data_IF_532426658710
#
_entry.id   IF_532426658710
#
_cell.length_a   1.000
_cell.length_b   1.000
_cell.length_c   1.000
_cell.angle_alpha   90.00
_cell.angle_beta   90.00
_cell.angle_gamma   90.00
#
_symmetry.space_group_name_H-M   'P 1'
#
loop_
_entity.id
_entity.type
_entity.pdbx_description
1 polymer ?
#
# COMPACT_ATOMS: atom_id res chain seq x y z
N UNK A 1 -2.58 10.05 -20.52
CA UNK A 1 -2.27 11.28 -19.59
C UNK A 1 -0.54 11.05 -20.19
N UNK A 2 0.00 12.56 -19.18
CA UNK A 2 1.14 13.13 -20.26
C UNK A 2 2.35 11.79 -18.83
N UNK A 3 1.77 11.73 -17.70
CA UNK A 3 2.77 11.05 -16.67
C UNK A 3 2.79 9.72 -17.62
N UNK A 4 1.95 9.04 -17.21
CA UNK A 4 2.64 7.02 -18.10
C UNK A 4 3.12 7.60 -19.36
N UNK A 5 2.80 8.23 -20.32
CA UNK A 5 3.60 8.51 -21.30
C UNK A 5 4.75 8.79 -21.48
N UNK A 6 4.93 9.81 -20.71
CA UNK A 6 7.28 9.90 -19.93
C UNK A 6 7.44 8.91 -19.04
N UNK A 7 6.91 8.00 -18.44
CA UNK A 7 7.20 6.50 -18.19
C UNK A 7 7.84 5.22 -18.91
N UNK A 8 6.35 5.44 -19.95
CA UNK A 8 6.77 4.22 -20.91
C UNK A 8 7.47 4.60 -21.81
N UNK A 9 7.80 5.92 -22.00
CA UNK A 9 9.24 6.32 -22.78
C UNK A 9 10.37 5.82 -22.58
N UNK A 10 10.73 6.71 -20.65
CA UNK A 10 11.46 6.05 -20.18
C UNK A 10 11.78 4.24 -19.91
N UNK A 11 10.85 3.64 -20.01
CA UNK A 11 11.19 2.33 -19.79
C UNK A 11 11.49 1.27 -20.92
N UNK A 12 10.69 2.03 -22.10
CA UNK A 12 11.09 1.63 -23.24
C UNK A 12 12.27 1.62 -24.24
N UNK A 13 13.61 2.66 -24.00
CA UNK A 13 14.69 2.82 -23.67
C UNK A 13 15.86 1.45 -23.02
N UNK A 14 15.04 1.02 -21.77
CA UNK A 14 15.69 0.12 -20.85
C UNK A 14 14.96 -1.17 -21.10
N UNK A 15 14.25 -1.52 -22.05
CA UNK A 15 13.55 -2.71 -22.16
C UNK A 15 14.48 -3.74 -22.31
N UNK A 16 15.35 -4.00 -23.83
CA UNK A 16 16.29 -4.47 -24.15
C UNK A 16 17.21 -5.28 -23.00
N UNK A 17 17.25 -4.61 -21.92
CA UNK A 17 18.52 -4.67 -20.84
C UNK A 17 17.74 -5.66 -19.81
N UNK A 18 16.42 -4.87 -19.68
CA UNK A 18 15.82 -6.07 -18.51
C UNK A 18 15.24 -7.27 -18.92
N UNK A 19 15.26 -7.26 -20.15
CA UNK A 19 14.72 -8.52 -20.97
C UNK A 19 15.91 -9.24 -21.06
N UNK A 20 16.76 -8.69 -21.42
CA UNK A 20 18.29 -9.73 -21.04
C UNK A 20 18.84 -10.19 -19.59
N UNK A 21 18.69 -9.31 -18.63
CA UNK A 21 18.63 -9.51 -17.38
C UNK A 21 17.72 -10.79 -16.60
N UNK A 22 15.98 -10.94 -17.37
CA UNK A 22 15.29 -12.09 -16.99
C UNK A 22 15.71 -13.20 -17.97
N UNK A 23 15.84 -12.93 -18.82
CA UNK A 23 16.71 -14.40 -19.68
C UNK A 23 17.68 -15.06 -18.94
N UNK A 24 18.62 -14.26 -18.39
CA UNK A 24 20.15 -14.80 -17.80
C UNK A 24 19.50 -15.66 -16.35
N UNK A 25 18.20 -14.91 -15.90
CA UNK A 25 17.96 -15.63 -14.39
C UNK A 25 16.90 -16.71 -14.85
N UNK A 26 16.13 -17.10 -15.89
CA UNK A 26 15.31 -17.64 -16.26
C UNK A 26 16.49 -18.82 -16.49
N UNK A 27 17.40 -19.09 -17.78
CA UNK A 27 18.25 -19.96 -17.86
C UNK A 27 18.76 -20.51 -16.77
N UNK A 28 19.54 -19.25 -16.10
CA UNK A 28 20.22 -20.10 -14.48
C UNK A 28 19.55 -21.06 -13.50
N UNK A 29 17.90 -20.33 -13.14
CA UNK A 29 16.83 -21.07 -12.22
C UNK A 29 16.09 -21.92 -13.03
N UNK A 30 16.73 -22.67 -14.05
CA UNK A 30 15.96 -23.08 -14.90
C UNK A 30 14.25 -23.16 -14.97
N UNK A 31 13.90 -22.35 -14.92
CA UNK A 31 12.75 -21.97 -15.18
C UNK A 31 12.27 -21.51 -16.86
N UNK A 32 11.22 -22.13 -17.31
CA UNK A 32 11.04 -22.29 -18.37
C UNK A 32 10.37 -20.83 -19.21
N UNK A 33 10.81 -20.21 -20.44
CA UNK A 33 10.08 -19.16 -20.83
C UNK A 33 8.94 -18.51 -21.08
N UNK A 34 8.10 -19.74 -21.28
CA UNK A 34 6.67 -19.63 -21.26
C UNK A 34 6.18 -19.68 -19.66
N UNK A 35 6.63 -20.24 -18.64
CA UNK A 35 5.64 -19.85 -17.47
C UNK A 35 6.27 -18.30 -17.07
N UNK A 36 7.04 -17.60 -17.23
CA UNK A 36 7.42 -16.59 -17.20
C UNK A 36 6.55 -15.89 -17.72
N UNK A 37 6.27 -15.81 -19.11
CA UNK A 37 5.19 -14.87 -20.21
C UNK A 37 3.99 -15.25 -19.84
N UNK A 38 3.69 -16.57 -19.37
CA UNK A 38 2.06 -16.36 -18.59
C UNK A 38 1.90 -15.84 -17.74
N UNK A 39 2.79 -15.73 -16.08
CA UNK A 39 2.78 -14.82 -15.52
C UNK A 39 2.82 -13.37 -15.68
N UNK A 40 3.17 -12.88 -17.03
CA UNK A 40 3.49 -11.53 -17.60
C UNK A 40 1.75 -11.22 -18.02
N UNK A 41 1.48 -12.10 -18.32
CA UNK A 41 -0.32 -12.34 -18.91
C UNK A 41 -1.30 -12.26 -17.90
N UNK A 42 -1.13 -12.81 -16.72
CA UNK A 42 -1.73 -12.81 -15.70
C UNK A 42 -1.54 -11.78 -14.88
N UNK A 43 -0.33 -10.70 -14.67
CA UNK A 43 -0.81 -9.61 -13.90
C UNK A 43 -1.32 -8.69 -14.81
N UNK A 44 -1.18 -8.90 -16.14
CA UNK A 44 -1.62 -7.81 -16.94
C UNK A 44 -3.53 -7.49 -17.12
N UNK A 45 -4.17 -9.23 -16.66
CA UNK A 45 -5.29 -9.20 -16.80
C UNK A 45 -6.13 -9.43 -15.49
N UNK A 46 -5.22 -9.77 -14.61
CA UNK A 46 -5.88 -10.36 -12.71
C UNK A 46 -5.33 -9.57 -11.63
N UNK A 47 -4.32 -8.57 -11.85
CA UNK A 47 -3.37 -7.94 -11.39
C UNK A 47 -4.45 -6.84 -11.03
N UNK A 48 -4.25 -6.36 -9.66
CA UNK A 48 -5.20 -5.24 -8.91
C UNK A 48 -3.99 -4.63 -7.82
N UNK A 49 -4.87 -3.14 -8.26
CA UNK A 49 -3.90 -2.22 -7.20
C UNK A 49 -4.52 -2.26 -5.68
N UNK A 50 -4.50 -2.27 -4.57
CA UNK A 50 -4.43 -2.15 -3.45
C UNK A 50 -4.22 -0.57 -2.78
N UNK A 51 -4.87 0.35 -2.49
CA UNK A 51 -5.18 1.38 -1.59
C UNK A 51 -5.33 1.60 -0.34
N UNK A 52 -4.27 1.39 0.27
CA UNK A 52 -4.23 1.32 1.94
C UNK A 52 -4.54 2.89 2.39
N UNK A 53 -5.09 2.60 3.36
CA UNK A 53 -5.50 3.93 4.50
C UNK A 53 -5.77 3.33 5.88
N UNK A 54 -5.96 4.13 6.84
CA UNK A 54 -6.52 4.06 7.98
C UNK A 54 -8.33 4.40 8.21
N UNK A 55 -9.05 4.11 8.15
CA UNK A 55 -10.51 4.80 8.05
C UNK A 55 -10.82 5.57 8.74
N UNK A 56 -10.12 5.87 10.26
CA UNK A 56 -10.85 6.04 11.34
C UNK A 56 -10.29 7.66 11.34
N UNK A 57 -8.69 7.98 11.05
CA UNK A 57 -7.76 8.71 10.47
C UNK A 57 -8.71 10.39 10.20
N UNK A 58 -8.87 11.81 10.90
CA UNK A 58 -9.26 12.59 10.23
C UNK A 58 -8.61 13.63 8.88
N UNK A 59 -9.01 13.73 7.88
CA UNK A 59 -9.24 14.73 6.22
C UNK A 59 -8.99 16.16 7.58
N UNK A 60 -8.50 17.20 6.72
CA UNK A 60 -8.84 18.31 6.88
C UNK A 60 -10.04 19.24 7.21
N UNK A 61 -11.36 18.48 6.71
CA UNK A 61 -12.56 18.83 6.89
C UNK A 61 -12.94 18.18 8.58
N UNK A 62 -12.14 17.50 8.96
CA UNK A 62 -12.53 16.71 10.22
C UNK A 62 -13.23 15.45 9.91
N UNK A 63 -13.49 15.00 8.70
CA UNK A 63 -14.27 13.33 8.51
C UNK A 63 -12.98 12.66 8.09
N UNK A 64 -13.83 11.56 8.99
CA UNK A 64 -12.79 10.11 9.10
C UNK A 64 -12.60 9.94 7.72
N UNK A 65 -11.66 8.83 7.51
CA UNK A 65 -11.11 8.52 6.19
C UNK A 65 -12.18 8.03 5.52
N UNK A 66 -13.18 7.46 5.88
CA UNK A 66 -14.41 6.33 5.80
C UNK A 66 -15.01 7.26 5.42
N UNK A 67 -15.70 8.37 5.84
CA UNK A 67 -16.51 9.45 5.76
C UNK A 67 -16.47 10.00 4.40
N UNK A 68 -15.22 11.09 4.25
CA UNK A 68 -14.66 11.47 3.50
C UNK A 68 -14.78 10.45 2.12
N UNK A 69 -14.42 9.44 2.05
CA UNK A 69 -14.59 8.63 0.97
C UNK A 69 -16.03 8.31 0.51
N UNK A 70 -17.17 7.88 1.24
CA UNK A 70 -17.92 8.12 1.35
C UNK A 70 -18.92 9.08 0.61
N UNK A 71 -18.74 10.37 1.33
CA UNK A 71 -18.87 12.37 0.87
C UNK A 71 -18.46 12.72 -0.74
N UNK A 72 -16.98 11.74 -1.19
CA UNK A 72 -16.64 12.35 -2.51
C UNK A 72 -17.19 11.06 -3.50
N UNK A 73 -17.04 9.96 -3.02
CA UNK A 73 -16.91 8.91 -4.01
C UNK A 73 -15.85 8.75 -4.77
N UNK A 74 -14.86 9.18 -3.99
CA UNK A 74 -13.90 8.95 -4.80
C UNK A 74 -12.11 8.92 -3.83
N UNK A 75 -11.27 8.29 -4.34
CA UNK A 75 -10.17 8.07 -3.68
C UNK A 75 -9.10 9.62 -3.94
N UNK A 76 -9.15 10.49 -2.92
CA UNK A 76 -8.34 11.63 -3.14
C UNK A 76 -6.57 11.42 -2.81
N UNK A 77 -5.89 12.42 -3.27
CA UNK A 77 -4.58 12.99 -3.00
C UNK A 77 -4.32 13.39 -1.82
N UNK A 78 -3.49 13.00 -1.49
CA UNK A 78 -2.92 14.04 0.01
C UNK A 78 -2.92 15.60 -0.26
N UNK A 79 -2.93 15.73 -1.38
CA UNK A 79 -2.70 17.46 -1.62
C UNK A 79 -4.45 18.04 -1.16
N UNK A 80 -5.16 17.40 -1.90
CA UNK A 80 -6.67 17.42 -1.58
C UNK A 80 -7.18 17.26 -0.23
N UNK A 81 -7.11 15.97 0.47
CA UNK A 81 -7.09 15.69 1.62
C UNK A 81 -6.28 15.82 3.00
N UNK A 82 -4.83 16.59 3.26
CA UNK A 82 -4.40 16.63 4.14
C UNK A 82 -3.86 15.94 4.64
N UNK A 83 -4.53 14.64 4.39
CA UNK A 83 -3.72 13.17 4.99
C UNK A 83 -2.88 11.94 4.38
N UNK A 84 -1.90 11.69 5.00
CA UNK A 84 -1.04 10.85 4.20
C UNK A 84 -0.90 9.67 5.39
N UNK A 85 -0.61 8.57 5.03
CA UNK A 85 0.10 7.84 5.88
C UNK A 85 1.69 7.63 5.43
N UNK A 86 2.09 7.75 4.55
CA UNK A 86 3.35 8.10 3.50
C UNK A 86 3.95 9.44 4.52
N UNK A 87 4.83 10.40 3.65
CA UNK A 87 5.38 11.61 3.84
C UNK A 87 4.46 12.24 3.61
N UNK A 88 3.69 13.53 4.76
CA UNK A 88 2.94 14.76 4.12
C UNK A 88 3.16 15.73 4.05
N UNK A 89 3.00 16.23 3.09
CA UNK A 89 3.80 17.06 2.29
C UNK A 89 2.69 18.17 1.33
N UNK A 90 1.44 18.21 1.58
CA UNK A 90 0.66 18.52 0.64
C UNK A 90 0.42 19.95 -0.06
N UNK A 91 2.08 20.86 0.24
CA UNK A 91 1.92 21.66 -0.18
C UNK A 91 3.01 22.13 -1.48
N UNK A 92 2.37 22.81 -2.41
CA UNK A 92 3.06 22.97 -3.75
C UNK A 92 4.40 23.67 -3.84
N UNK A 93 5.23 23.16 -4.28
CA UNK A 93 7.01 23.70 -4.45
C UNK A 93 7.66 23.00 -2.99
N UNK A 94 6.88 22.13 -2.63
CA UNK A 94 7.27 21.17 -1.07
C UNK A 94 7.72 19.63 -1.61
N UNK A 95 8.20 19.26 -0.74
CA UNK A 95 9.09 18.09 -0.80
C UNK A 95 7.92 16.96 -2.02
N UNK A 96 6.95 16.48 -1.78
CA UNK A 96 6.00 16.07 -2.35
C UNK A 96 6.15 16.54 -3.89
N UNK A 97 5.45 17.38 -3.86
CA UNK A 97 5.47 18.29 -5.06
C UNK A 97 6.93 18.47 -6.21
N UNK A 98 8.34 18.29 -5.65
CA UNK A 98 9.66 18.56 -5.98
C UNK A 98 9.46 16.97 -6.57
N UNK A 99 9.39 15.65 -6.08
CA UNK A 99 9.83 14.65 -6.21
C UNK A 99 8.97 14.05 -7.15
N UNK A 100 7.41 14.30 -7.27
CA UNK A 100 6.40 13.91 -8.28
C UNK A 100 6.17 14.54 -9.66
N UNK A 101 7.23 15.78 -9.65
CA UNK A 101 7.26 16.80 -10.49
C UNK A 101 8.97 15.94 -11.79
N UNK A 102 10.03 15.66 -11.02
CA UNK A 102 10.80 14.69 -10.73
C UNK A 102 10.50 13.58 -11.54
N UNK A 103 9.60 12.80 -10.84
CA UNK A 103 9.36 11.40 -11.18
C UNK A 103 8.33 11.34 -12.77
N UNK A 104 7.76 12.47 -12.96
CA UNK A 104 6.48 12.26 -13.61
C UNK A 104 6.76 13.49 -15.04
N UNK A 105 7.75 14.21 -15.02
CA UNK A 105 8.70 15.34 -15.63
C UNK A 105 7.12 16.52 -15.86
N UNK A 106 6.71 17.04 -15.21
CA UNK A 106 5.93 18.20 -14.47
C UNK A 106 4.39 17.64 -15.12
N UNK A 107 3.89 16.78 -15.17
CA UNK A 107 2.84 16.20 -15.53
C UNK A 107 1.68 16.48 -14.82
N UNK A 108 1.90 17.18 -13.58
CA UNK A 108 0.39 17.86 -13.24
C UNK A 108 0.60 19.43 -12.48
N UNK A 109 -0.36 20.61 -12.51
CA UNK A 109 -0.16 21.39 -12.29
C UNK A 109 -1.29 21.58 -11.15
N UNK A 110 -1.16 22.38 -10.02
CA UNK A 110 -1.90 22.33 -8.62
C UNK A 110 -2.45 21.05 -8.07
N UNK A 111 -3.25 21.12 -7.49
CA UNK A 111 -3.30 20.20 -6.45
C UNK A 111 -4.34 18.92 -6.86
N UNK A 112 -5.46 19.29 -8.14
CA UNK A 112 -5.60 18.31 -8.76
C UNK A 112 -5.57 17.05 -9.11
N UNK A 113 -6.55 16.32 -9.81
CA UNK A 113 -5.51 14.90 -10.59
C UNK A 113 -3.99 14.52 -10.72
N UNK A 114 -3.22 14.51 -9.12
CA UNK A 114 -2.37 14.12 -8.65
C UNK A 114 -2.59 12.38 -8.47
N UNK A 115 -1.46 11.75 -8.54
CA UNK A 115 -1.53 10.64 -8.41
C UNK A 115 -1.86 9.77 -7.13
N UNK A 116 -2.94 9.10 -7.43
CA UNK A 116 -3.15 8.24 -6.20
C UNK A 116 -1.93 7.17 -6.00
N UNK A 117 -1.73 6.44 -4.49
CA UNK A 117 -0.55 5.95 -4.35
C UNK A 117 -1.45 4.46 -3.72
N UNK A 118 -0.43 2.95 -4.13
CA UNK A 118 -1.20 2.08 -3.70
C UNK A 118 0.51 0.88 -4.13
N UNK A 119 -0.26 0.06 -4.21
CA UNK A 119 0.71 -1.39 -4.24
C UNK A 119 -0.30 -2.42 -4.96
N UNK A 120 0.62 -2.72 -6.05
CA UNK A 120 0.02 -3.63 -7.26
C UNK A 120 0.20 -5.16 -6.06
N UNK A 121 -1.39 -6.03 -6.38
CA UNK A 121 -1.25 -7.26 -5.35
C UNK A 121 -1.24 -8.20 -6.19
N UNK A 122 -0.32 -8.88 -6.07
CA UNK A 122 0.61 -10.48 -6.66
C UNK A 122 -0.10 -11.56 -5.72
N UNK A 123 0.54 -11.21 -4.30
CA UNK A 123 0.51 -12.59 -3.55
C UNK A 123 -0.81 -12.90 -2.93
N UNK A 124 -2.18 -12.19 -3.31
CA UNK A 124 -3.38 -11.92 -2.00
C UNK A 124 -3.15 -12.50 -0.23
N UNK A 125 -2.09 -11.29 0.15
CA UNK A 125 -1.92 -11.73 1.43
C UNK A 125 -3.38 -10.58 1.92
N UNK A 126 -3.91 -11.48 3.18
CA UNK A 126 -5.00 -10.86 3.61
C UNK A 126 -5.03 -9.03 4.23
N UNK A 127 -3.86 -9.06 4.21
CA UNK A 127 -3.22 -7.49 4.61
C UNK A 127 -3.04 -6.82 3.37
N UNK A 128 -3.30 -7.17 2.39
CA UNK A 128 -3.06 -6.20 1.07
C UNK A 128 -1.32 -6.65 1.10
N UNK A 129 -1.12 -5.82 -0.01
CA UNK A 129 0.20 -5.66 -0.47
C UNK A 129 1.27 -4.56 0.02
N UNK A 130 0.61 -3.99 0.20
CA UNK A 130 1.25 -3.15 1.42
C UNK A 130 0.84 -2.31 2.87
N UNK A 131 0.27 -3.16 4.04
CA UNK A 131 0.09 -3.26 4.72
C UNK A 131 0.60 -2.21 5.76
N UNK A 132 1.86 -1.53 5.87
CA UNK A 132 2.74 -0.51 6.30
C UNK A 132 1.95 0.89 5.75
N UNK A 133 0.73 1.09 5.21
CA UNK A 133 0.11 2.16 4.74
C UNK A 133 -1.04 2.06 5.27
N UNK A 134 -1.76 0.79 6.00
CA UNK A 134 -3.32 1.46 6.44
C UNK A 134 -3.56 0.26 6.67
N UNK A 135 -4.40 0.17 8.09
CA UNK A 135 -5.57 -1.21 8.24
C UNK A 135 -6.71 -1.80 7.74
N UNK A 136 -6.75 -0.92 6.61
CA UNK A 136 -8.03 -1.27 5.66
C UNK A 136 -7.32 -0.87 4.26
N UNK A 137 -8.44 -1.63 3.03
CA UNK A 137 -7.74 -0.92 2.17
C UNK A 137 -8.67 -1.14 0.68
N UNK A 138 -8.73 -0.60 -0.20
CA UNK A 138 -9.32 -0.49 -1.26
C UNK A 138 -8.68 -1.40 -2.69
N UNK A 139 -10.11 -2.32 -2.81
CA UNK A 139 -9.18 -3.07 -3.90
C UNK A 139 -9.97 -2.96 -5.34
N UNK A 140 -8.98 -2.42 -6.26
CA UNK A 140 -9.39 -1.52 -7.46
C UNK A 140 -9.73 -3.24 -8.30
N UNK A 141 -10.52 -2.42 -9.48
CA UNK A 141 -11.11 -3.10 -10.65
C UNK A 141 -9.66 -3.85 -11.12
N UNK A 142 -9.08 -4.27 -12.08
CA UNK A 142 -8.13 -4.85 -12.85
C UNK A 142 -7.63 -3.93 -14.05
N UNK A 143 -8.78 -3.22 -14.26
CA UNK A 143 -8.25 -1.96 -15.72
C UNK A 143 -7.91 -0.81 -14.89
N UNK A 144 -7.86 -0.42 -13.60
CA UNK A 144 -7.08 0.89 -12.91
C UNK A 144 -5.98 0.76 -13.27
N UNK A 145 -5.00 -0.83 -13.32
CA UNK A 145 -3.50 -0.67 -13.92
C UNK A 145 -3.93 -0.15 -15.37
N UNK A 146 -4.47 0.43 -16.37
CA UNK A 146 -4.19 0.62 -17.64
C UNK A 146 -3.52 2.15 -17.44
N UNK A 147 -4.22 2.59 -15.85
CA UNK A 147 -3.31 4.55 -15.80
C UNK A 147 -2.60 4.34 -15.25
N UNK A 148 -1.73 3.16 -14.37
CA UNK A 148 -1.01 3.25 -13.68
C UNK A 148 0.47 3.20 -13.79
N UNK A 149 1.34 3.91 -13.47
CA UNK A 149 2.77 3.64 -13.21
C UNK A 149 3.41 2.52 -11.97
N UNK A 150 4.19 2.14 -12.13
CA UNK A 150 4.96 1.67 -11.21
C UNK A 150 6.36 1.39 -10.84
N UNK A 151 6.72 1.22 -9.65
CA UNK A 151 8.47 1.03 -9.45
C UNK A 151 8.70 0.21 -8.69
N UNK A 152 9.52 -0.62 -8.80
CA UNK A 152 9.81 -1.47 -7.40
C UNK A 152 10.55 -0.77 -6.67
N UNK A 153 9.93 -1.19 -5.03
CA UNK A 153 9.59 -0.39 -3.82
C UNK A 153 8.86 1.00 -3.91
N UNK A 154 9.45 2.36 -3.42
CA UNK A 154 9.05 3.32 -3.12
C UNK A 154 9.53 4.31 -4.07
N UNK A 155 9.14 5.17 -5.19
CA UNK A 155 9.16 5.97 -6.11
C UNK A 155 9.57 7.22 -5.05
N UNK A 156 9.31 7.43 -3.99
CA UNK A 156 10.08 9.08 -4.02
C UNK A 156 11.95 8.56 -3.71
N UNK A 157 12.39 7.53 -3.51
CA UNK A 157 13.29 7.55 -4.18
C UNK A 157 14.06 7.70 -5.49
N UNK A 158 13.29 8.07 -6.03
CA UNK A 158 13.21 7.96 -7.85
C UNK A 158 13.66 6.66 -8.44
N UNK A 159 13.17 5.45 -8.01
CA UNK A 159 14.44 4.30 -8.73
C UNK A 159 14.33 3.52 -10.45
N UNK A 160 15.56 3.56 -10.36
CA UNK A 160 15.64 3.37 -11.91
C UNK A 160 14.17 2.22 -12.58
N UNK A 161 14.25 1.43 -11.60
CA UNK A 161 13.17 0.36 -12.08
C UNK A 161 11.69 0.86 -11.79
N UNK A 162 11.64 1.23 -13.11
CA UNK A 162 10.23 1.78 -13.24
C UNK A 162 9.64 1.88 -14.81
N UNK A 163 8.11 1.34 -14.70
CA UNK A 163 7.71 1.37 -15.40
C UNK A 163 5.57 1.11 -15.64
N UNK A 164 5.30 1.23 -16.65
CA UNK A 164 3.53 1.53 -17.26
C UNK A 164 3.41 -0.86 -17.22
N UNK A 165 2.32 -0.50 -17.27
CA UNK A 165 1.97 -1.96 -17.77
C UNK A 165 1.94 -2.37 -18.97
N UNK A 166 2.61 -1.48 -20.01
CA UNK A 166 3.20 -1.86 -21.70
C UNK A 166 4.56 -1.97 -21.07
N UNK A 167 5.38 -1.56 -20.85
CA UNK A 167 6.41 -1.75 -20.35
C UNK A 167 6.76 -1.49 -18.60
N UNK A 168 7.02 -2.90 -19.11
CA UNK A 168 6.42 -3.38 -17.56
C UNK A 168 8.37 -4.61 -17.08
N UNK A 169 8.72 -4.66 -17.96
CA UNK A 169 9.86 -5.12 -18.07
C UNK A 169 10.72 -4.81 -16.86
N UNK A 170 11.15 -3.48 -16.71
CA UNK A 170 12.39 -3.11 -15.83
C UNK A 170 11.82 -3.58 -13.79
N UNK A 171 10.82 -3.61 -13.54
CA UNK A 171 9.90 -3.67 -12.35
C UNK A 171 9.94 -5.00 -12.56
N UNK A 172 10.05 -6.06 -13.72
CA UNK A 172 9.54 -7.66 -13.20
C UNK A 172 11.42 -7.91 -13.36
N UNK A 173 12.05 -6.85 -13.80
CA UNK A 173 13.71 -7.69 -13.89
C UNK A 173 14.29 -7.21 -12.09
N UNK A 174 13.64 -6.28 -11.63
CA UNK A 174 14.24 -6.07 -10.35
C UNK A 174 13.35 -7.00 -9.13
N UNK A 175 12.14 -7.78 -9.26
CA UNK A 175 11.78 -9.18 -8.73
C UNK A 175 12.25 -9.68 -8.88
N UNK A 176 12.71 -9.95 -9.87
CA UNK A 176 13.31 -11.45 -10.05
C UNK A 176 14.81 -11.61 -10.03
N UNK A 177 15.53 -10.35 -9.69
CA UNK A 177 16.61 -10.74 -9.60
C UNK A 177 16.99 -10.33 -7.97
N UNK A 178 15.75 -9.80 -6.91
CA UNK A 178 16.02 -9.84 -5.34
C UNK A 178 15.21 -11.19 -5.15
N UNK A 179 14.59 -12.03 -5.99
CA UNK A 179 14.27 -13.17 -5.91
C UNK A 179 15.38 -14.16 -6.23
N UNK A 180 16.60 -13.95 -6.83
CA UNK A 180 17.49 -14.45 -7.28
C UNK A 180 18.67 -14.42 -6.35
N UNK A 181 18.81 -13.54 -6.09
CA UNK A 181 19.96 -13.15 -5.31
C UNK A 181 20.17 -13.11 -3.48
N UNK A 182 18.31 -13.28 -3.27
CA UNK A 182 17.98 -13.13 -1.85
C UNK A 182 17.05 -14.62 -1.39
N UNK A 183 16.58 -15.01 -2.27
CA UNK A 183 15.67 -16.02 -2.37
C UNK A 183 14.46 -15.25 -1.76
N UNK A 184 13.78 -14.45 -1.64
CA UNK A 184 13.02 -13.00 -1.38
C UNK A 184 12.45 -12.18 -1.63
N UNK A 185 11.42 -12.13 -1.91
CA UNK A 185 10.30 -10.88 -2.84
C UNK A 185 9.25 -10.85 -2.46
N UNK A 186 8.49 -9.68 -2.53
CA UNK A 186 7.19 -9.33 -1.98
C UNK A 186 6.38 -10.05 -0.35
N UNK A 187 7.35 -9.53 0.29
CA UNK A 187 7.21 -10.44 1.47
C UNK A 187 7.21 -12.57 1.65
N UNK A 188 7.92 -12.67 0.27
CA UNK A 188 7.68 -13.99 0.46
C UNK A 188 9.10 -14.72 1.06
N UNK A 189 9.43 -15.29 1.60
CA UNK A 189 10.90 -15.82 1.99
C UNK A 189 11.35 -17.17 0.87
N UNK A 190 12.29 -17.33 1.50
CA UNK A 190 12.73 -19.26 0.58
C UNK A 190 12.59 -19.14 -0.77
N UNK A 191 12.01 -18.48 -1.79
CA UNK A 191 11.29 -18.15 -2.56
C UNK A 191 12.23 -17.93 -4.12
N UNK A 192 13.65 -18.80 -4.54
CA UNK A 192 13.94 -18.85 -5.62
C UNK A 192 12.98 -18.46 -6.87
N UNK A 193 13.46 -17.72 -7.76
CA UNK A 193 12.62 -17.70 -9.10
C UNK A 193 11.72 -18.60 -9.71
N UNK A 194 11.77 -20.15 -9.87
CA UNK A 194 11.12 -20.93 -10.37
C UNK A 194 9.77 -20.83 -8.97
N UNK A 195 10.34 -20.94 -7.77
CA UNK A 195 9.27 -21.05 -6.92
C UNK A 195 8.35 -19.48 -6.69
N UNK A 196 9.15 -18.56 -7.02
CA UNK A 196 8.17 -17.41 -6.91
C UNK A 196 7.01 -17.03 -8.15
N UNK A 197 7.39 -17.36 -9.64
CA UNK A 197 6.59 -17.74 -10.69
C UNK A 197 5.89 -18.88 -10.31
N UNK A 198 5.81 -19.86 -9.97
CA UNK A 198 4.80 -20.99 -9.67
C UNK A 198 3.83 -20.64 -8.50
N UNK A 199 4.38 -19.51 -7.66
CA UNK A 199 3.40 -19.30 -6.50
C UNK A 199 2.73 -17.86 -7.29
N UNK A 200 3.46 -17.07 -7.80
CA UNK A 200 2.25 -15.91 -8.05
C UNK A 200 0.97 -16.49 -9.34
N UNK A 201 1.66 -17.56 -10.14
CA UNK A 201 0.25 -18.30 -11.19
C UNK A 201 -0.38 -18.56 -10.77
N UNK A 202 0.22 -19.49 -9.31
CA UNK A 202 -1.53 -19.86 -8.30
C UNK A 202 -2.13 -18.77 -7.70
N UNK A 203 -1.58 -17.99 -7.26
CA UNK A 203 -2.03 -17.18 -6.49
C UNK A 203 -3.69 -16.10 -7.55
N UNK A 204 -2.54 -15.38 -8.03
CA UNK A 204 -3.47 -15.03 -9.79
C UNK A 204 -4.53 -15.22 -10.14
N UNK A 205 -4.20 -16.95 -10.14
CA UNK A 205 -5.94 -17.95 -10.89
C UNK A 205 -7.00 -17.62 -9.43
N UNK A 206 -6.80 -17.52 -8.54
CA UNK A 206 -7.69 -17.75 -7.54
C UNK A 206 -8.81 -16.15 -6.94
N UNK A 207 -9.75 -16.49 -6.80
CA UNK A 207 -10.40 -15.15 -6.51
C UNK A 207 -9.59 -14.22 -5.63
N UNK A 208 -10.32 -12.73 -5.56
CA UNK A 208 -9.32 -11.88 -4.22
C UNK A 208 -9.64 -12.69 -3.03
N UNK A 209 -11.17 -13.24 -2.91
CA UNK A 209 -11.49 -13.82 -1.45
C UNK A 209 -10.84 -15.01 -0.84
N UNK A 210 -9.84 -15.84 -1.57
CA UNK A 210 -9.16 -16.34 -1.46
C UNK A 210 -7.88 -15.94 -0.64
N UNK A 211 -7.18 -15.05 -0.40
CA UNK A 211 -6.30 -14.09 0.62
C UNK A 211 -6.60 -14.57 2.28
N UNK A 212 -8.32 -15.02 2.39
CA UNK A 212 -8.09 -14.91 3.86
C UNK A 212 -8.01 -15.85 4.23
N UNK A 213 -7.58 -17.25 3.31
CA UNK A 213 -6.70 -18.63 4.10
C UNK A 213 -5.54 -18.73 4.08
N UNK A 214 -4.89 -17.24 3.72
CA UNK A 214 -3.29 -17.23 3.79
C UNK A 214 -3.41 -16.31 5.32
N UNK A 215 -1.68 -16.77 5.89
CA UNK A 215 -1.05 -15.71 6.47
C UNK A 215 -1.08 -14.55 6.38
N UNK A 216 -1.56 -13.32 7.46
CA UNK A 216 -1.29 -12.02 7.25
C UNK A 216 0.41 -11.50 7.06
N UNK A 217 1.33 -10.70 6.23
CA UNK A 217 1.85 -10.59 5.92
C UNK A 217 2.58 -9.92 6.77
N UNK A 218 3.61 -10.17 7.34
CA UNK A 218 4.81 -9.23 8.36
C UNK A 218 5.68 -8.34 7.18
N UNK A 219 5.32 -8.14 6.03
CA UNK A 219 6.41 -7.60 5.10
C UNK A 219 6.00 -6.18 5.61
N UNK A 220 6.78 -4.80 5.36
CA UNK A 220 6.72 -3.50 5.32
C UNK A 220 7.21 -3.19 4.26
N UNK A 221 8.51 -3.52 3.93
CA UNK A 221 8.78 -2.43 3.09
C UNK A 221 9.18 -3.31 1.40
N UNK A 222 8.43 -4.15 1.06
CA UNK A 222 8.96 -5.22 -0.21
C UNK A 222 8.05 -5.16 -1.00
N UNK A 223 7.69 -4.27 -1.75
CA UNK A 223 6.28 -4.07 -3.08
C UNK A 223 6.66 -3.28 -4.01
N UNK A 224 5.44 -3.68 -4.57
CA UNK A 224 5.85 -3.02 -6.39
C UNK A 224 4.43 -1.77 -6.22
N UNK A 225 5.30 -0.97 -5.85
CA UNK A 225 4.55 0.58 -5.36
C UNK A 225 3.78 0.98 -7.12
N UNK A 226 2.12 1.39 -6.91
CA UNK A 226 1.27 1.90 -8.00
C UNK A 226 1.26 3.41 -7.84
N UNK A 227 1.48 4.28 -8.51
CA UNK A 227 1.06 5.41 -8.97
C UNK A 227 -0.30 5.31 -9.85
N UNK A 228 -1.39 5.32 -9.87
CA UNK A 228 -2.51 5.56 -10.19
C UNK A 228 -3.18 7.07 -10.64
N UNK A 229 -2.96 7.39 -12.13
CA UNK A 229 -3.38 8.29 -12.67
C UNK A 229 -4.61 8.83 -13.13
N UNK A 230 -5.24 9.77 -12.81
CA UNK A 230 -6.33 10.12 -13.12
C UNK A 230 -7.37 10.09 -11.64
N UNK A 231 -9.16 10.14 -11.67
CA UNK A 231 -9.30 9.91 -11.10
C UNK A 231 -9.58 8.58 -10.40
N UNK A 232 -9.68 8.41 -9.27
CA UNK A 232 -10.34 6.58 -8.66
C UNK A 232 -11.66 6.97 -8.58
N UNK A 233 -12.73 6.30 -8.95
CA UNK A 233 -13.94 6.31 -8.52
C UNK A 233 -14.20 5.10 -7.89
N UNK A 234 -14.86 5.33 -6.53
CA UNK A 234 -15.34 4.23 -5.95
C UNK A 234 -16.57 3.23 -6.53
N UNK A 235 -17.24 4.06 -7.07
CA UNK A 235 -18.49 3.43 -8.45
C UNK A 235 -18.17 2.50 -9.31
N UNK A 236 -16.75 3.03 -10.19
CA UNK A 236 -16.45 2.49 -11.06
C UNK A 236 -14.80 1.52 -11.65
N UNK A 237 -13.86 1.88 -10.41
CA UNK A 237 -12.76 1.45 -10.09
C UNK A 237 -12.54 0.62 -9.19
N UNK A 238 -13.45 0.68 -7.95
CA UNK A 238 -13.57 -0.55 -7.00
C UNK A 238 -14.14 -1.61 -6.93
N UNK A 239 -13.84 -2.85 -6.73
CA UNK A 239 -14.42 -3.79 -6.25
C UNK A 239 -14.90 -4.17 -5.18
N UNK A 240 -13.75 -3.93 -3.81
CA UNK A 240 -14.03 -4.38 -2.35
C UNK A 240 -13.48 -3.15 -1.58
N UNK A 241 -13.90 -3.40 -0.98
CA UNK A 241 -13.40 -2.46 0.45
C UNK A 241 -13.09 -3.85 1.50
N UNK A 242 -11.38 -3.94 1.93
CA UNK A 242 -11.04 -4.82 3.22
C UNK A 242 -10.92 -4.02 4.40
N UNK A 243 -11.45 -4.46 5.23
CA UNK A 243 -11.65 -4.01 6.22
C UNK A 243 -11.00 -4.67 7.67
N UNK A 244 -10.66 -4.14 8.59
CA UNK A 244 -10.21 -4.49 9.89
C UNK A 244 -11.11 -4.85 11.23
N UNK A 245 -11.25 -6.32 11.49
CA UNK A 245 -12.09 -6.59 12.26
C UNK A 245 -12.55 -5.41 13.58
N UNK A 246 -11.01 -4.87 14.18
CA UNK A 246 -11.72 -3.85 15.31
C UNK A 246 -12.33 -2.55 15.09
N UNK A 247 -13.05 -2.53 13.97
CA UNK A 247 -13.76 -1.21 13.56
C UNK A 247 -15.31 -1.73 13.67
N UNK A 248 -15.63 -3.39 13.93
CA UNK A 248 -17.24 -3.57 13.57
C UNK A 248 -17.42 -2.93 15.22
N UNK A 249 -18.66 -2.37 15.27
CA UNK A 249 -19.99 -1.84 16.14
C UNK A 249 -18.97 -0.32 16.74
N UNK A 250 -18.37 -0.18 15.80
CA UNK A 250 -18.06 1.52 15.76
C UNK A 250 -18.90 2.27 14.54
N UNK A 251 -18.87 3.57 14.91
CA UNK A 251 -19.27 4.46 13.12
C UNK A 251 -18.62 4.28 12.82
N UNK A 252 -17.28 3.96 12.41
CA UNK A 252 -16.40 3.62 11.39
C UNK A 252 -17.02 2.21 10.39
N UNK A 253 -17.72 1.13 11.34
CA UNK A 253 -17.87 0.43 10.73
C UNK A 253 -19.48 0.64 9.94
N UNK A 254 -20.27 2.03 10.57
CA UNK A 254 -21.54 2.10 10.01
C UNK A 254 -20.98 3.00 8.62
N UNK A 255 -20.19 3.75 8.74
CA UNK A 255 -19.19 4.39 7.50
C UNK A 255 -19.32 3.59 6.71
N UNK A 256 -18.62 2.47 6.73
CA UNK A 256 -18.21 1.52 5.75
C UNK A 256 -19.43 0.63 4.85
N UNK A 257 -20.42 0.01 5.85
CA UNK A 257 -21.73 -0.20 5.04
C UNK A 257 -22.25 0.90 4.51
N UNK A 258 -22.54 2.11 4.51
CA UNK A 258 -23.18 2.90 3.76
C UNK A 258 -22.36 3.19 2.78
N UNK A 259 -20.90 3.39 2.88
CA UNK A 259 -20.44 3.68 1.55
C UNK A 259 -20.11 2.33 0.42
N UNK A 260 -20.48 1.11 1.04
CA UNK A 260 -20.92 -0.16 0.28
C UNK A 260 -22.11 -0.28 -0.58
N UNK A 261 -22.71 -0.07 0.26
CA UNK A 261 -24.43 0.27 -0.19
C UNK A 261 -24.57 1.44 -1.10
N UNK A 262 -23.93 2.08 -1.22
CA UNK A 262 -23.96 3.49 -2.23
C UNK A 262 -23.33 3.64 -3.47
N UNK A 263 -22.10 2.60 -3.06
CA UNK A 263 -21.19 2.61 -4.57
C UNK A 263 -20.82 0.99 -4.58
N UNK A 264 -21.62 0.15 -4.35
CA UNK A 264 -21.60 -1.40 -4.75
C UNK A 264 -20.82 -2.06 -4.67
N UNK A 265 -20.07 -1.37 -3.51
CA UNK A 265 -18.47 -2.14 -3.44
C UNK A 265 -18.85 -3.62 -1.92
N UNK A 266 -17.72 -4.37 -2.32
CA UNK A 266 -18.06 -5.65 -1.66
C UNK A 266 -17.73 -5.41 0.09
N UNK A 267 -18.54 -5.17 0.90
CA UNK A 267 -17.25 -5.40 2.19
C UNK A 267 -16.50 -6.92 2.37
N UNK A 268 -15.34 -6.61 2.70
CA UNK A 268 -14.63 -8.34 2.98
C UNK A 268 -13.74 -7.86 4.46
N UNK A 269 -13.75 -8.97 5.47
CA UNK A 269 -13.20 -8.61 6.26
C UNK A 269 -11.94 -9.72 6.54
N UNK A 270 -10.64 -9.03 6.83
CA UNK A 270 -9.39 -9.57 6.82
C UNK A 270 -9.45 -10.66 8.23
N UNK A 271 -8.28 -10.83 8.73
CA UNK A 271 -7.90 -11.68 10.14
C UNK A 271 -7.75 -10.29 10.90
N UNK A 272 -8.32 -10.98 12.14
CA UNK A 272 -8.22 -9.71 13.08
C UNK A 272 -6.35 -9.40 13.21
N UNK A 273 -6.24 -8.11 13.36
CA UNK A 273 -4.09 -7.74 13.85
C UNK A 273 -4.44 -7.36 15.14
N UNK A 274 -4.01 -8.18 15.87
CA UNK A 274 -3.88 -7.42 17.57
C UNK A 274 -2.25 -7.78 18.29
N UNK A 275 -1.73 -7.31 19.38
CA UNK A 275 -0.56 -7.25 19.87
C UNK A 275 -0.59 -6.74 21.20
N UNK A 276 -0.33 -7.97 22.21
CA UNK A 276 -0.47 -7.43 23.57
C UNK A 276 1.07 -6.13 23.40
N UNK A 277 0.29 -5.25 24.75
CA UNK A 277 1.31 -4.33 24.38
C UNK A 277 2.42 -4.55 25.30
N UNK A 278 2.51 -5.86 25.80
CA UNK A 278 3.93 -6.75 26.79
C UNK A 278 5.09 -7.01 25.66
N UNK A 279 4.16 -7.77 24.60
CA UNK A 279 5.03 -7.93 23.50
C UNK A 279 5.55 -7.03 22.53
N UNK A 280 5.07 -5.87 22.57
CA UNK A 280 6.18 -4.25 21.95
C UNK A 280 7.49 -4.32 21.78
N UNK A 281 7.96 -5.25 20.93
CA UNK A 281 9.58 -5.03 21.60
C UNK A 281 10.32 -3.56 21.48
N UNK A 282 11.46 -3.08 22.28
CA UNK A 282 12.39 -1.92 22.01
C UNK A 282 12.73 -1.67 21.07
N UNK A 283 13.30 -2.88 20.72
CA UNK A 283 14.52 -3.12 19.28
C UNK A 283 14.39 -2.56 17.63
N UNK A 284 12.61 -2.52 17.74
CA UNK A 284 12.24 -1.93 16.72
C UNK A 284 11.47 -0.85 16.15
N UNK A 285 11.78 -0.44 15.28
CA UNK A 285 10.91 1.64 15.56
C UNK A 285 11.37 2.37 16.51
N UNK A 286 12.19 1.65 17.23
CA UNK A 286 12.97 2.52 18.40
C UNK A 286 12.30 2.08 19.85
N UNK A 287 13.70 2.73 20.40
CA UNK A 287 13.31 1.98 22.11
C UNK A 287 11.92 2.84 22.74
N UNK A 288 11.30 3.59 22.61
CA UNK A 288 10.41 4.67 22.98
C UNK A 288 8.83 3.39 22.23
N UNK A 289 8.85 2.29 21.80
CA UNK A 289 7.64 1.68 21.34
C UNK A 289 6.51 1.35 22.66
N UNK A 290 7.85 0.43 22.83
CA UNK A 290 6.26 -0.43 24.45
C UNK A 290 5.96 0.78 25.30
N UNK A 291 6.66 1.61 25.76
CA UNK A 291 5.99 3.16 26.44
C UNK A 291 4.71 3.84 25.65
N UNK A 292 5.27 3.81 24.14
CA UNK A 292 3.93 5.00 23.85
C UNK A 292 2.53 3.39 23.57
N UNK A 293 3.09 2.13 23.33
CA UNK A 293 2.02 1.02 23.03
C UNK A 293 1.24 1.02 24.96
N UNK A 294 1.98 1.52 25.44
CA UNK A 294 1.09 1.06 27.10
C UNK A 294 0.42 2.69 26.87
N UNK A 295 1.17 3.96 26.80
CA UNK A 295 0.04 5.08 26.72
C UNK A 295 -1.89 5.02 25.63
N UNK A 296 -1.36 4.32 24.50
CA UNK A 296 -1.94 3.83 23.26
C UNK A 296 -3.08 2.59 23.71
N UNK A 297 -3.05 1.86 24.48
CA UNK A 297 -3.70 0.62 25.03
C UNK A 297 -3.43 0.19 26.32
N UNK A 298 -3.80 0.77 27.41
CA UNK A 298 -3.30 1.09 28.61
C UNK A 298 -3.97 -0.75 29.22
N UNK A 299 -5.05 -1.09 28.68
CA UNK A 299 -6.07 -2.41 28.60
C UNK A 299 -5.02 -3.89 28.52
N UNK A 300 -3.83 -3.33 27.78
CA UNK A 300 -3.25 -4.45 27.58
C UNK A 300 -3.05 -5.15 25.73
N UNK A 301 -4.06 -4.86 25.22
CA UNK A 301 -4.15 -5.12 24.05
C UNK A 301 -4.18 -4.18 22.89
N UNK A 302 -3.52 -4.08 22.03
CA UNK A 302 -3.20 -2.99 21.01
C UNK A 302 -3.63 -3.00 19.44
N UNK A 303 -4.21 -2.78 18.88
CA UNK A 303 -4.82 -2.84 17.49
C UNK A 303 -5.37 -1.21 16.75
N UNK A 304 -5.34 -1.71 15.45
CA UNK A 304 -5.98 -0.35 14.66
C UNK A 304 -6.74 0.87 15.03
N UNK A 305 -7.18 0.53 15.92
CA UNK A 305 -8.87 1.47 16.04
C UNK A 305 -7.93 2.25 17.72
N UNK A 306 -7.27 1.55 18.59
CA UNK A 306 -6.62 2.57 19.97
C UNK A 306 -5.79 2.89 18.83
N UNK A 307 -4.72 2.87 18.22
CA UNK A 307 -3.27 3.53 17.51
C UNK A 307 -4.26 5.06 16.60
N UNK A 308 -5.33 4.59 16.18
CA UNK A 308 -6.63 5.02 15.71
C UNK A 308 -6.79 6.14 16.73
N UNK A 309 -7.45 6.29 17.86
CA UNK A 309 -7.90 6.79 18.85
C UNK A 309 -6.96 7.99 19.40
N UNK A 310 -5.65 7.55 19.61
CA UNK A 310 -4.55 8.06 20.13
C UNK A 310 -4.14 9.26 19.47
N UNK A 311 -4.10 9.05 18.06
CA UNK A 311 -3.86 9.97 16.54
C UNK A 311 -4.57 11.33 16.70
N UNK A 312 -6.27 10.78 17.32
CA UNK A 312 -7.36 12.13 17.30
C UNK A 312 -6.69 12.57 18.21
N UNK A 313 -6.78 11.85 19.43
CA UNK A 313 -5.94 12.66 20.95
C UNK A 313 -4.94 13.46 20.44
N UNK A 314 -4.25 13.23 19.82
CA UNK A 314 -2.96 14.18 19.65
C UNK A 314 -3.05 15.66 19.23
N UNK A 315 -4.31 15.55 18.45
CA UNK A 315 -5.43 16.38 17.59
C UNK A 315 -5.77 17.03 18.68
N UNK A 316 -6.67 16.76 19.44
CA UNK A 316 -7.26 17.24 20.18
C UNK A 316 -6.75 17.64 21.50
N UNK A 317 -6.37 17.06 21.94
CA UNK A 317 -5.77 16.73 23.67
C UNK A 317 -4.10 16.67 23.54
N UNK A 318 -3.33 17.15 22.86
CA UNK A 318 -2.13 17.26 22.74
C UNK A 318 -1.13 17.14 24.90
N UNK A 319 -1.67 18.19 25.29
CA UNK A 319 -1.08 18.24 26.80
C UNK A 319 -1.18 16.53 27.19
N UNK A 320 -1.55 15.78 26.97
CA UNK A 320 -1.60 14.45 27.26
C UNK A 320 -0.17 13.36 26.55
N UNK A 321 0.32 14.57 25.26
CA UNK A 321 1.23 13.97 24.34
C UNK A 321 2.26 14.15 25.03
N UNK A 322 2.48 15.75 25.53
CA UNK A 322 3.61 16.55 25.64
C UNK A 322 4.99 16.02 26.10
N UNK A 323 5.03 14.46 27.02
CA UNK A 323 6.02 13.67 27.62
C UNK A 323 6.48 13.07 26.42
N UNK A 324 6.14 12.44 25.20
CA UNK A 324 6.40 12.18 24.33
C UNK A 324 7.14 12.83 22.81
N UNK A 325 7.37 14.03 22.81
CA UNK A 325 7.69 14.76 21.92
C UNK A 325 6.83 16.03 21.18
N UNK A 326 7.19 16.64 20.51
CA UNK A 326 6.63 17.87 19.67
C UNK A 326 4.84 17.08 19.07
N UNK A 327 4.24 17.41 18.44
CA UNK A 327 2.86 16.83 17.99
C UNK A 327 3.25 15.99 17.00
N UNK A 328 4.61 16.72 15.66
CA UNK A 328 4.96 16.28 14.72
C UNK A 328 5.57 14.64 15.23
N UNK A 329 6.67 14.81 16.12
CA UNK A 329 7.44 13.78 16.23
C UNK A 329 6.47 12.43 17.26
N UNK A 330 5.18 13.03 17.91
CA UNK A 330 4.58 11.61 18.46
C UNK A 330 3.51 11.40 17.22
N UNK A 331 2.70 11.81 16.35
CA UNK A 331 2.06 11.40 15.25
C UNK A 331 3.37 10.70 14.36
N UNK A 332 4.78 10.76 14.07
CA UNK A 332 5.44 9.52 13.76
C UNK A 332 5.57 8.35 14.66
N UNK A 333 5.49 9.08 15.76
CA UNK A 333 5.62 7.95 16.79
C UNK A 333 4.51 6.31 16.44
N UNK A 334 3.18 7.15 16.35
CA UNK A 334 2.22 6.48 16.09
C UNK A 334 2.35 5.38 14.95
N UNK A 335 2.76 5.91 13.86
CA UNK A 335 2.71 5.62 12.67
C UNK A 335 3.53 4.17 12.87
N UNK A 336 5.14 4.78 13.37
CA UNK A 336 5.78 3.69 13.70
C UNK A 336 5.49 2.56 14.70
N UNK A 337 4.20 2.64 15.63
CA UNK A 337 3.64 1.81 16.33
C UNK A 337 2.30 0.86 15.49
N UNK A 338 2.20 1.14 14.45
CA UNK A 338 1.70 1.04 13.31
C UNK A 338 2.05 -0.13 12.96
N UNK A 339 3.49 0.08 12.87
CA UNK A 339 4.22 -0.69 11.60
C UNK A 339 4.97 -1.73 12.77
N UNK A 340 4.82 -1.91 14.38
CA UNK A 340 4.81 -2.75 15.28
C UNK A 340 4.25 -3.67 15.18
N UNK A 341 2.55 -3.32 14.98
CA UNK A 341 1.46 -4.36 15.21
C UNK A 341 1.39 -4.89 13.70
N UNK A 342 1.90 -4.10 12.52
CA UNK A 342 1.89 -5.55 11.25
C UNK A 342 3.29 -6.25 11.41
N UNK A 343 4.04 -6.13 11.61
CA UNK A 343 5.29 -6.88 11.99
C UNK A 343 5.12 -7.74 13.27
N UNK A 344 4.79 -7.67 14.21
CA UNK A 344 4.33 -8.43 14.89
C UNK A 344 3.42 -9.06 15.76
N UNK A 345 1.95 -8.66 15.59
CA UNK A 345 0.66 -8.85 15.37
C UNK A 345 0.28 -9.98 15.03
N UNK A 346 -0.80 -10.79 15.62
CA UNK A 346 -0.95 -11.96 15.16
C UNK A 346 -2.83 -12.04 15.15
#
# INVERSE_FOLDING_TARGET
MKAVKHIASLSRDKQERARAMIRNILAMSHLAPKHFNELIRRIRKQGRVALHFHPDRLDKRGLTVIQGLLSDGEYRSQFETQISNGLLSPVLGGPRDHWENGLFADAYHGVEGRPKYGALDLNLHPNGPAPRFGSCYLLTSPEVQQRATFTYLDSYRNPPEKGTLEFFDDVLAALMSESFERHYALGICDCPPSTLVAHLLTQLSQSPQARFAQTASKNLDHYIEAQVHGRVSLQHDVDYLVADPCFQQTDVHAAMQALCDEYEVVLLWQPELSLAVSDVPDNFRGPLMPTIAKQVAPQGTLDARQIGEAVKQVNVNFHLWQAYGTRAEVIQQLKLLWHVLVRYGH
#
